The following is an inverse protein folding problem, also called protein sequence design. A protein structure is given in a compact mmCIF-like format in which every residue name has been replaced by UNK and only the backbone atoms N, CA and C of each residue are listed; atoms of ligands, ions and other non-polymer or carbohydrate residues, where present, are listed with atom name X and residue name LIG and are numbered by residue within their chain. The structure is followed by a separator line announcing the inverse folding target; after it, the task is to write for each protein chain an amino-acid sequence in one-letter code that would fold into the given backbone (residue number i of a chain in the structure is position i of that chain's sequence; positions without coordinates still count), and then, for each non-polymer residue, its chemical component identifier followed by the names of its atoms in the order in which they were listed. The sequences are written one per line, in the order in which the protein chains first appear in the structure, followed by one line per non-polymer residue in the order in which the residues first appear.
data_IF_592929293683
#
_entry.id   IF_592929293683
#
_cell.length_a   1.000
_cell.length_b   1.000
_cell.length_c   1.000
_cell.angle_alpha   90.00
_cell.angle_beta   90.00
_cell.angle_gamma   90.00
#
_symmetry.space_group_name_H-M   'P 1'
#
loop_
_entity.id
_entity.type
_entity.pdbx_description
1 polymer ?
#
# COMPACT_ATOMS: atom_id res chain seq x y z
N UNK A 1 12.23 -8.47 7.86
CA UNK A 1 12.09 -9.00 8.93
C UNK A 1 10.56 -10.43 7.85
N UNK A 2 11.52 -11.47 8.09
CA UNK A 2 10.63 -12.35 7.63
C UNK A 2 9.68 -13.75 7.50
N UNK A 3 8.83 -13.93 6.73
CA UNK A 3 8.36 -14.60 6.99
C UNK A 3 8.71 -15.85 7.11
N UNK A 4 10.04 -16.25 6.79
CA UNK A 4 10.51 -17.60 6.67
C UNK A 4 10.20 -18.43 8.44
N UNK A 5 11.18 -17.38 9.25
CA UNK A 5 11.32 -17.39 10.76
C UNK A 5 9.78 -18.13 11.62
N UNK A 6 8.35 -17.59 11.10
CA UNK A 6 7.36 -18.29 11.16
C UNK A 6 6.94 -19.51 10.48
N UNK A 7 7.55 -19.72 9.14
CA UNK A 7 7.45 -21.11 8.69
C UNK A 7 8.18 -22.52 9.36
N UNK A 8 9.69 -21.90 9.88
CA UNK A 8 10.31 -22.68 10.15
C UNK A 8 9.80 -23.24 11.92
N UNK A 9 8.87 -22.37 12.55
CA UNK A 9 8.71 -22.24 13.93
C UNK A 9 7.60 -23.76 13.49
N UNK A 10 6.61 -23.41 12.36
CA UNK A 10 5.54 -24.58 12.29
C UNK A 10 6.25 -26.24 11.74
N UNK A 11 7.24 -26.40 11.05
CA UNK A 11 7.87 -26.88 10.85
C UNK A 11 8.21 -27.39 12.29
N UNK A 12 9.08 -27.08 13.23
CA UNK A 12 9.69 -27.71 13.97
C UNK A 12 8.60 -28.14 15.19
N UNK A 13 7.56 -27.51 14.92
CA UNK A 13 6.46 -28.22 15.93
C UNK A 13 5.60 -29.19 15.10
N UNK A 14 6.05 -29.81 14.56
CA UNK A 14 5.63 -30.64 13.27
C UNK A 14 3.92 -30.97 13.04
N UNK A 15 3.42 -29.12 12.94
CA UNK A 15 2.24 -29.05 12.87
C UNK A 15 1.97 -29.54 11.29
N UNK A 16 3.04 -29.42 10.49
CA UNK A 16 2.40 -29.74 9.26
C UNK A 16 2.40 -31.71 8.53
N UNK A 17 3.38 -32.28 9.51
CA UNK A 17 3.79 -33.36 9.39
C UNK A 17 2.43 -34.66 8.84
N UNK A 18 2.23 -34.98 7.79
CA UNK A 18 1.23 -36.07 7.37
C UNK A 18 -0.10 -35.39 7.25
N UNK A 19 -0.22 -33.71 7.10
CA UNK A 19 -1.13 -32.89 7.00
C UNK A 19 -1.22 -32.21 5.15
N UNK A 20 -2.38 -32.39 4.89
CA UNK A 20 -2.49 -31.47 3.53
C UNK A 20 -2.54 -30.47 3.78
N UNK A 21 -1.38 -29.44 3.16
CA UNK A 21 -1.02 -28.67 3.32
C UNK A 21 -1.67 -27.24 2.14
N UNK A 22 -2.32 -26.40 2.87
CA UNK A 22 -3.12 -25.52 2.32
C UNK A 22 -2.58 -23.99 1.76
N UNK A 23 -2.58 -23.20 0.94
CA UNK A 23 -2.12 -21.72 1.14
C UNK A 23 -3.33 -20.95 0.29
N UNK A 24 -3.99 -19.78 1.27
CA UNK A 24 -5.34 -18.63 0.73
C UNK A 24 -4.49 -17.82 0.53
N UNK A 25 -4.68 -17.70 -0.86
CA UNK A 25 -4.22 -16.23 -1.51
C UNK A 25 -3.03 -16.45 -2.11
N UNK A 26 -2.59 -15.95 -3.50
CA UNK A 26 -2.02 -15.53 -4.12
C UNK A 26 -0.95 -14.38 -3.90
N UNK A 27 0.13 -13.86 -3.26
CA UNK A 27 0.86 -13.24 -2.84
C UNK A 27 2.80 -13.45 -2.65
N UNK A 28 3.29 -12.61 -2.96
CA UNK A 28 4.78 -12.62 -2.26
C UNK A 28 4.79 -13.52 -1.18
N UNK A 29 4.10 -13.29 0.13
CA UNK A 29 4.27 -13.38 1.13
C UNK A 29 3.92 -15.15 1.02
N UNK A 30 3.01 -15.59 0.05
CA UNK A 30 2.60 -17.14 0.17
C UNK A 30 3.15 -17.63 -0.73
N UNK A 31 3.98 -16.64 -1.97
CA UNK A 31 5.01 -17.72 -2.87
C UNK A 31 6.66 -18.00 -1.60
N UNK A 32 6.55 -16.82 -1.28
CA UNK A 32 7.96 -17.14 0.20
C UNK A 32 7.74 -18.12 0.56
N UNK A 33 6.29 -18.62 1.77
CA UNK A 33 5.86 -19.61 2.29
C UNK A 33 6.13 -21.27 1.60
N UNK A 34 5.44 -21.04 -0.02
CA UNK A 34 5.56 -22.65 -0.65
C UNK A 34 7.35 -22.37 -0.48
N UNK A 35 7.99 -21.53 -1.26
CA UNK A 35 9.69 -22.21 -1.05
C UNK A 35 10.26 -22.51 0.17
N UNK A 36 9.32 -21.65 1.10
CA UNK A 36 10.16 -22.45 2.39
C UNK A 36 9.94 -23.64 2.86
N UNK A 37 8.65 -24.19 2.61
CA UNK A 37 8.17 -24.79 2.55
C UNK A 37 8.83 -26.59 2.07
N UNK A 38 9.31 -25.83 0.92
CA UNK A 38 9.60 -26.69 -0.40
C UNK A 38 11.37 -27.09 -0.35
N UNK A 39 11.68 -25.97 0.33
CA UNK A 39 13.31 -26.45 0.81
C UNK A 39 13.11 -27.58 2.24
N UNK A 40 12.13 -27.62 2.72
CA UNK A 40 12.10 -28.56 4.28
C UNK A 40 11.48 -30.01 3.68
N UNK A 41 10.83 -30.30 2.35
CA UNK A 41 10.12 -31.70 1.92
C UNK A 41 9.01 -31.35 2.19
N UNK A 42 8.30 -30.36 2.52
CA UNK A 42 6.95 -30.34 2.95
C UNK A 42 5.95 -29.63 1.51
N UNK A 43 5.23 -30.69 0.61
CA UNK A 43 4.44 -29.93 -0.33
C UNK A 43 3.00 -29.46 0.08
N UNK A 44 3.17 -28.07 -0.86
CA UNK A 44 1.89 -27.58 -0.89
C UNK A 44 0.59 -27.89 -2.05
N UNK A 45 -0.44 -28.52 -1.55
CA UNK A 45 -1.07 -29.59 -2.04
C UNK A 45 -2.20 -28.71 -3.52
N UNK A 46 -2.61 -27.13 -2.71
CA UNK A 46 -3.31 -26.17 -3.58
C UNK A 46 -2.90 -24.90 -3.03
N UNK A 47 -3.38 -23.93 -3.73
CA UNK A 47 -3.79 -22.31 -3.31
C UNK A 47 -5.09 -22.12 -3.26
N UNK A 48 -5.93 -21.91 -2.53
CA UNK A 48 -7.30 -21.08 -2.56
C UNK A 48 -7.36 -19.56 -2.82
N UNK A 49 -7.90 -19.10 -3.76
CA UNK A 49 -8.22 -18.53 -4.25
C UNK A 49 -9.25 -17.59 -4.26
N UNK A 50 -10.30 -16.77 -4.07
CA UNK A 50 -11.33 -16.15 -4.35
C UNK A 50 -11.23 -15.38 -5.67
N UNK A 51 -10.56 -15.21 -6.55
CA UNK A 51 -10.68 -15.06 -7.94
C UNK A 51 -10.65 -16.10 -8.73
N UNK A 52 -11.79 -15.96 -8.98
CA UNK A 52 -12.25 -17.16 -10.42
C UNK A 52 -11.32 -17.37 -12.10
N UNK A 53 -10.67 -16.20 -11.99
CA UNK A 53 -9.54 -16.11 -13.14
C UNK A 53 -8.29 -16.88 -12.82
N UNK A 54 -8.18 -17.14 -11.54
CA UNK A 54 -6.97 -18.20 -11.18
C UNK A 54 -7.45 -19.28 -11.07
N UNK A 55 -8.58 -19.78 -10.47
CA UNK A 55 -9.06 -21.00 -10.26
C UNK A 55 -8.82 -22.13 -11.85
N UNK A 56 -8.03 -23.01 -11.82
CA UNK A 56 -8.00 -23.97 -12.45
C UNK A 56 -6.44 -23.43 -13.22
N UNK A 57 -5.57 -22.75 -13.16
CA UNK A 57 -4.54 -21.73 -13.10
C UNK A 57 -3.59 -23.16 -12.18
N UNK A 58 -2.26 -22.85 -12.88
CA UNK A 58 -1.48 -23.38 -11.18
C UNK A 58 0.05 -22.45 -11.15
N UNK A 59 0.61 -22.10 -9.81
CA UNK A 59 1.22 -21.32 -9.67
C UNK A 59 2.69 -22.53 -9.09
N UNK A 60 3.89 -22.12 -10.03
CA UNK A 60 4.82 -23.41 -9.63
C UNK A 60 4.48 -24.54 -9.81
N UNK A 61 4.08 -24.94 -10.59
CA UNK A 61 3.46 -26.60 -10.38
C UNK A 61 2.17 -26.63 -9.05
N UNK A 62 1.91 -26.02 -8.32
CA UNK A 62 0.90 -25.98 -7.20
C UNK A 62 -0.94 -25.65 -8.45
N UNK A 63 -1.56 -26.39 -8.01
CA UNK A 63 -3.31 -25.77 -8.62
C UNK A 63 -3.68 -24.87 -7.75
N UNK A 64 -4.26 -24.29 -8.38
CA UNK A 64 -5.09 -22.88 -7.86
C UNK A 64 -6.33 -23.78 -7.33
N UNK A 65 -7.85 -23.55 -6.84
CA UNK A 65 -8.92 -23.78 -6.34
C UNK A 65 -9.49 -22.21 -5.79
N UNK A 66 -10.60 -22.56 -5.93
CA UNK A 66 -11.65 -21.54 -5.34
C UNK A 66 -11.85 -22.49 -3.78
N UNK A 67 -12.03 -21.42 -2.43
CA UNK A 67 -12.17 -22.33 -1.11
C UNK A 67 -13.22 -23.36 -1.29
N UNK A 68 -14.20 -23.75 -2.13
CA UNK A 68 -15.44 -24.80 -2.42
C UNK A 68 -14.39 -25.58 -2.29
N UNK A 69 -13.44 -26.12 -2.31
CA UNK A 69 -12.39 -27.07 -2.27
C UNK A 69 -12.40 -27.80 -1.01
N UNK A 70 -12.82 -27.02 -0.20
CA UNK A 70 -12.42 -27.70 1.37
C UNK A 70 -13.49 -28.16 1.88
N UNK A 71 -14.77 -27.91 1.02
CA UNK A 71 -15.89 -29.19 0.75
C UNK A 71 -15.58 -30.65 0.53
N UNK A 72 -14.59 -30.68 -0.57
CA UNK A 72 -14.43 -32.29 -1.13
C UNK A 72 -13.55 -32.69 -0.13
N UNK A 73 -12.53 -32.26 0.70
CA UNK A 73 -11.50 -32.85 1.40
C UNK A 73 -12.28 -33.95 2.73
N UNK A 74 -12.04 -34.89 2.26
CA UNK A 74 -12.88 -35.89 3.24
C UNK A 74 -11.64 -36.85 3.78
N UNK A 75 -11.66 -37.15 5.21
CA UNK A 75 -10.45 -38.07 5.76
C UNK A 75 -9.07 -37.79 6.05
N UNK A 76 -8.54 -36.68 5.70
CA UNK A 76 -7.53 -36.46 6.06
C UNK A 76 -7.25 -34.96 6.98
N UNK A 77 -6.19 -34.82 8.11
CA UNK A 77 -5.71 -33.47 8.05
C UNK A 77 -5.18 -32.41 7.12
N UNK A 78 -5.78 -31.04 7.49
CA UNK A 78 -5.80 -30.33 6.52
C UNK A 78 -5.47 -29.36 7.17
N UNK A 79 -4.60 -28.66 6.96
CA UNK A 79 -3.75 -27.30 7.56
C UNK A 79 -4.13 -26.13 6.33
N UNK A 80 -4.54 -24.85 6.33
CA UNK A 80 -4.70 -23.84 5.66
C UNK A 80 -3.87 -22.89 5.95
N UNK A 81 -2.71 -22.57 5.35
CA UNK A 81 -2.09 -21.16 6.01
C UNK A 81 -2.28 -20.13 5.30
N UNK A 82 -2.40 -18.48 5.42
CA UNK A 82 -3.11 -17.37 5.69
C UNK A 82 -1.27 -16.43 5.79
N UNK A 83 -1.61 -15.83 4.40
CA UNK A 83 -0.56 -14.66 5.17
C UNK A 83 -0.95 -13.56 4.22
N UNK A 84 -1.84 -13.11 4.84
CA UNK A 84 -2.53 -11.90 4.37
C UNK A 84 -3.36 -11.01 5.81
N UNK A 85 -3.32 -9.55 5.37
CA UNK A 85 -4.37 -8.82 6.37
C UNK A 85 -5.86 -9.50 6.38
N UNK A 86 -6.49 -9.78 5.93
CA UNK A 86 -7.63 -10.25 5.44
C UNK A 86 -8.00 -11.63 6.31
N UNK A 87 -6.57 -11.66 7.19
CA UNK A 87 -7.27 -13.49 7.71
C UNK A 87 -8.68 -13.74 8.46
N UNK A 88 -8.89 -12.62 8.96
CA UNK A 88 -10.17 -13.19 9.32
C UNK A 88 -11.40 -13.16 8.62
N UNK A 89 -11.50 -12.69 7.69
CA UNK A 89 -12.69 -12.73 6.33
C UNK A 89 -12.47 -14.13 5.56
N UNK A 90 -11.22 -14.26 5.57
CA UNK A 90 -10.45 -15.30 4.75
C UNK A 90 -10.92 -16.81 5.63
N UNK A 91 -10.43 -16.73 7.33
CA UNK A 91 -11.02 -17.56 8.06
C UNK A 91 -12.47 -17.86 8.10
N UNK A 92 -13.41 -17.27 8.64
CA UNK A 92 -14.53 -16.90 8.32
C UNK A 92 -15.22 -17.51 7.76
N UNK A 93 -14.96 -17.48 6.19
CA UNK A 93 -15.56 -17.98 4.86
C UNK A 93 -14.56 -19.66 4.89
N UNK A 94 -13.53 -19.67 5.11
CA UNK A 94 -13.55 -21.18 4.99
C UNK A 94 -14.19 -22.10 6.29
N UNK A 95 -15.17 -20.87 7.49
CA UNK A 95 -15.43 -21.61 8.55
C UNK A 95 -16.86 -22.17 7.79
N UNK A 96 -17.90 -20.96 7.45
CA UNK A 96 -18.36 -21.14 6.73
C UNK A 96 -18.86 -21.80 5.98
N UNK A 97 -17.91 -22.35 5.09
CA UNK A 97 -18.14 -23.81 4.10
C UNK A 97 -17.76 -24.73 4.85
N UNK A 98 -17.51 -24.54 6.17
CA UNK A 98 -17.66 -25.91 7.07
C UNK A 98 -16.54 -26.51 7.47
N UNK A 99 -15.36 -25.43 7.27
CA UNK A 99 -14.07 -26.21 7.21
C UNK A 99 -13.70 -25.85 9.08
N UNK A 100 -13.27 -27.71 9.43
CA UNK A 100 -13.16 -27.95 10.86
C UNK A 100 -11.38 -28.00 11.16
N UNK A 101 -10.38 -28.18 10.27
CA UNK A 101 -8.95 -27.87 9.97
C UNK A 101 -8.64 -26.62 10.83
N UNK A 102 -7.24 -27.00 10.83
CA UNK A 102 -5.98 -25.83 11.33
C UNK A 102 -6.07 -24.50 10.54
N UNK A 103 -6.40 -23.64 11.22
CA UNK A 103 -6.70 -22.36 9.64
C UNK A 103 -5.11 -21.46 10.65
N UNK A 104 -4.13 -21.48 10.15
CA UNK A 104 -2.79 -20.71 10.33
C UNK A 104 -2.98 -19.20 9.94
N UNK A 105 -2.76 -18.23 10.86
CA UNK A 105 -2.07 -16.96 10.61
C UNK A 105 -0.62 -16.97 10.29
N UNK A 106 0.34 -16.48 9.04
CA UNK A 106 1.47 -16.18 9.06
C UNK A 106 1.55 -14.64 9.01
N UNK A 107 2.00 -13.95 10.00
CA UNK A 107 2.30 -12.83 9.66
C UNK A 107 3.70 -12.29 10.65
N UNK A 108 4.15 -11.81 9.18
CA UNK A 108 5.97 -11.17 9.77
C UNK A 108 6.80 -12.50 10.62
N UNK A 109 7.04 -12.72 12.31
CA UNK A 109 7.62 -13.52 12.69
C UNK A 109 6.69 -14.72 13.57
N UNK A 110 5.41 -14.04 13.28
CA UNK A 110 4.36 -15.15 14.04
C UNK A 110 3.19 -15.94 13.21
N UNK A 111 3.76 -17.20 13.52
CA UNK A 111 2.55 -17.88 12.96
C UNK A 111 1.58 -18.37 14.34
N UNK A 112 0.14 -18.32 14.19
CA UNK A 112 -0.73 -18.39 15.24
C UNK A 112 -1.79 -19.18 14.87
N UNK A 113 -2.10 -20.47 15.36
CA UNK A 113 -3.31 -21.24 14.90
C UNK A 113 -4.34 -21.09 15.77
N UNK A 114 -5.52 -20.75 14.68
CA UNK A 114 -6.59 -20.18 15.22
C UNK A 114 -7.71 -21.90 15.51
N UNK A 115 -7.96 -21.44 16.88
CA UNK A 115 -8.78 -22.68 17.51
C UNK A 115 -9.42 -21.61 18.37
N UNK A 116 -10.96 -22.40 17.78
CA UNK A 116 -12.17 -21.64 18.38
C UNK A 116 -11.55 -21.23 20.02
N UNK A 117 -11.27 -20.46 20.22
CA UNK A 117 -11.05 -19.70 22.08
C UNK A 117 -11.37 -18.49 22.42
N UNK A 118 -12.18 -18.58 23.32
CA UNK A 118 -12.46 -17.22 24.26
C UNK A 118 -11.66 -15.72 24.59
N UNK A 119 -10.50 -16.43 23.93
CA UNK A 119 -9.26 -15.53 24.26
C UNK A 119 -9.14 -14.55 23.33
N UNK A 120 -9.87 -14.99 22.07
CA UNK A 120 -9.79 -14.07 20.53
C UNK A 120 -11.17 -13.23 20.61
N UNK A 121 -12.30 -13.81 21.44
CA UNK A 121 -13.47 -12.73 21.94
C UNK A 121 -12.56 -11.55 22.44
N UNK A 122 -11.71 -11.63 23.45
CA UNK A 122 -11.45 -10.83 24.77
C UNK A 122 -10.24 -9.84 23.90
N UNK A 123 -9.22 -9.85 23.31
CA UNK A 123 -8.86 -9.62 22.32
C UNK A 123 -9.95 -8.90 21.45
N UNK A 124 -10.42 -8.73 20.61
CA UNK A 124 -11.65 -8.80 19.92
C UNK A 124 -12.27 -7.05 20.37
N UNK A 125 -12.89 -7.40 21.85
CA UNK A 125 -13.62 -6.80 22.91
C UNK A 125 -12.35 -5.31 23.20
N UNK A 126 -11.27 -6.21 23.80
CA UNK A 126 -10.29 -5.26 24.34
C UNK A 126 -10.32 -4.38 22.82
N UNK A 127 -9.57 -4.63 21.42
CA UNK A 127 -9.52 -3.83 20.59
C UNK A 127 -10.39 -2.70 20.04
N UNK A 128 -12.20 -3.76 20.13
CA UNK A 128 -13.09 -2.93 20.02
C UNK A 128 -12.82 -1.69 21.03
N UNK A 129 -12.59 -1.47 22.10
CA UNK A 129 -12.72 -0.90 23.17
C UNK A 129 -11.51 0.33 23.15
N UNK A 130 -10.41 -0.31 22.64
CA UNK A 130 -9.32 0.94 22.53
C UNK A 130 -9.49 1.56 20.98
N UNK A 131 -9.75 1.21 20.14
CA UNK A 131 -10.18 1.89 19.18
C UNK A 131 -11.49 2.86 19.35
N UNK A 132 -12.21 2.73 19.97
CA UNK A 132 -13.13 3.55 20.99
C UNK A 132 -12.72 4.73 21.93
N UNK A 133 -11.58 4.56 22.18
CA UNK A 133 -11.08 5.02 23.13
C UNK A 133 -10.45 6.41 22.18
N UNK A 134 -9.27 5.80 21.29
CA UNK A 134 -8.84 6.51 20.55
C UNK A 134 -10.04 7.53 19.43
N UNK A 135 -10.61 6.87 19.61
CA UNK A 135 -12.24 7.86 18.81
C UNK A 135 -12.65 8.77 19.84
N UNK A 136 -12.70 8.45 20.83
CA UNK A 136 -13.15 9.78 21.67
C UNK A 136 -11.44 10.96 22.27
N UNK A 137 -10.27 10.18 22.37
CA UNK A 137 -9.48 10.92 22.79
C UNK A 137 -9.15 12.37 21.35
N UNK A 138 -9.49 11.37 20.19
CA UNK A 138 -9.02 12.32 18.91
C UNK A 138 -10.42 13.34 18.93
N UNK A 139 -11.83 13.00 19.19
CA UNK A 139 -13.44 13.73 19.02
C UNK A 139 -12.99 14.82 20.29
N UNK A 140 -12.43 14.39 21.29
CA UNK A 140 -12.25 15.43 22.16
C UNK A 140 -11.22 16.92 22.30
N UNK A 141 -10.34 17.12 21.21
CA UNK A 141 -9.29 17.80 20.16
C UNK A 141 -10.00 17.85 19.66
N UNK A 142 -10.89 17.21 18.41
CA UNK A 142 -11.43 17.64 17.28
C UNK A 142 -12.60 17.89 16.76
N UNK A 143 -13.53 18.08 18.44
CA UNK A 143 -14.81 17.62 18.40
C UNK A 143 -15.57 18.33 17.00
N UNK A 144 -15.72 19.46 16.27
CA UNK A 144 -16.28 19.55 15.30
C UNK A 144 -15.58 19.81 13.64
N UNK A 145 -14.48 18.71 13.67
CA UNK A 145 -13.51 18.47 12.76
C UNK A 145 -14.26 17.55 11.72
N UNK A 146 -14.58 17.45 10.01
CA UNK A 146 -14.47 16.51 9.83
C UNK A 146 -13.23 15.59 9.66
N UNK A 147 -12.87 14.15 9.73
CA UNK A 147 -11.59 13.65 10.17
C UNK A 147 -11.28 12.39 9.37
N UNK A 148 -10.38 12.91 8.11
CA UNK A 148 -9.70 12.32 6.80
C UNK A 148 -8.94 11.14 7.45
N UNK A 149 -9.19 9.99 7.36
CA UNK A 149 -8.85 8.89 7.79
C UNK A 149 -7.70 8.22 6.84
N UNK A 150 -6.28 8.34 6.97
CA UNK A 150 -5.59 7.45 5.64
C UNK A 150 -4.85 6.66 6.31
N UNK A 151 -5.04 4.85 5.41
CA UNK A 151 -5.20 4.00 6.70
C UNK A 151 -3.55 3.27 6.00
N UNK A 152 -2.94 4.01 4.92
CA UNK A 152 -1.64 3.12 4.75
C UNK A 152 -0.84 4.79 4.89
N UNK A 153 0.60 4.00 4.95
CA UNK A 153 2.01 5.14 4.85
C UNK A 153 2.10 5.09 3.64
N UNK A 154 1.01 5.84 2.57
CA UNK A 154 1.61 5.62 1.26
C UNK A 154 1.18 7.16 0.67
N UNK A 155 2.15 7.88 0.33
CA UNK A 155 2.55 9.49 0.09
C UNK A 155 1.60 10.09 -1.10
N UNK A 156 1.26 9.01 -2.06
CA UNK A 156 0.49 9.66 -2.76
C UNK A 156 -0.84 9.41 -2.63
N UNK A 157 -1.44 8.43 -1.76
CA UNK A 157 -2.51 8.44 -1.20
C UNK A 157 -3.02 9.25 -0.50
N UNK A 158 -2.53 9.90 0.66
CA UNK A 158 -2.27 10.62 1.43
C UNK A 158 -2.19 12.12 0.39
N UNK A 159 -1.57 12.34 -0.16
CA UNK A 159 -1.64 13.46 -1.51
C UNK A 159 -2.79 14.00 -1.95
N UNK A 160 -3.12 12.36 -2.71
CA UNK A 160 -4.53 12.72 -3.66
C UNK A 160 -6.14 13.22 -2.66
N UNK A 161 -6.05 12.25 -1.15
CA UNK A 161 -6.78 12.83 -0.36
C UNK A 161 -6.81 14.49 -0.26
N UNK A 162 -5.56 14.68 0.23
CA UNK A 162 -5.33 15.73 0.67
C UNK A 162 -5.96 16.96 -0.59
N UNK A 163 -5.49 16.52 -1.89
CA UNK A 163 -5.53 17.78 -2.78
C UNK A 163 -6.74 17.97 -3.09
N UNK A 164 -8.10 16.93 -2.96
CA UNK A 164 -9.16 16.98 -2.94
C UNK A 164 -9.85 17.33 -2.28
N UNK A 165 -9.72 17.22 -0.65
CA UNK A 165 -10.39 17.87 0.61
C UNK A 165 -10.67 18.78 0.66
N UNK A 166 -9.98 20.39 0.08
CA UNK A 166 -10.59 21.91 -0.55
C UNK A 166 -11.99 22.01 -0.94
N UNK A 167 -12.39 21.28 -2.54
CA UNK A 167 -13.48 20.77 -3.38
C UNK A 167 -14.00 20.12 -2.32
N UNK A 168 -14.09 19.02 -1.59
CA UNK A 168 -14.95 18.27 -0.75
C UNK A 168 -15.44 19.20 0.33
N UNK A 169 -14.99 19.78 1.23
CA UNK A 169 -14.95 20.46 2.47
C UNK A 169 -16.14 21.80 1.90
N UNK A 170 -15.83 22.24 0.70
CA UNK A 170 -16.11 23.45 -0.07
C UNK A 170 -17.85 23.13 -0.84
N UNK A 171 -17.97 21.61 -1.08
CA UNK A 171 -19.53 21.79 -1.69
C UNK A 171 -20.39 20.78 -0.29
N UNK A 172 -19.58 20.09 0.71
CA UNK A 172 -19.96 19.72 1.76
C UNK A 172 -20.67 21.02 3.24
N UNK A 173 -20.30 21.91 3.02
CA UNK A 173 -20.29 23.45 3.55
C UNK A 173 -19.76 22.97 4.92
N UNK A 174 -18.09 22.06 4.72
CA UNK A 174 -17.61 21.62 6.08
C UNK A 174 -16.20 22.62 6.43
N UNK A 175 -16.71 23.27 7.69
CA UNK A 175 -15.53 24.65 7.97
C UNK A 175 -13.97 23.80 8.47
N UNK A 176 -14.25 23.04 9.06
CA UNK A 176 -12.95 22.74 9.12
C UNK A 176 -12.51 21.09 9.69
N UNK A 177 -11.54 20.77 9.03
CA UNK A 177 -11.31 18.91 8.44
C UNK A 177 -9.54 18.95 9.68
N UNK A 178 -9.28 17.73 9.46
CA UNK A 178 -8.60 17.08 10.18
C UNK A 178 -7.84 15.68 9.84
N UNK A 179 -6.29 15.34 9.80
CA UNK A 179 -6.14 13.79 9.18
C UNK A 179 -6.03 13.43 9.88
N UNK A 180 -5.81 12.10 9.87
CA UNK A 180 -4.88 10.71 10.89
C UNK A 180 -4.26 9.84 10.25
N UNK A 181 -3.40 10.11 10.54
CA UNK A 181 -2.43 9.25 9.44
C UNK A 181 -1.23 8.08 9.75
N UNK A 182 -1.41 7.18 9.29
CA UNK A 182 -0.32 6.10 9.63
C UNK A 182 0.88 6.39 9.33
N UNK A 183 1.92 6.84 10.18
CA UNK A 183 3.09 7.42 10.21
C UNK A 183 3.78 8.79 9.56
N UNK A 184 4.83 9.00 9.91
CA UNK A 184 5.30 10.13 10.14
C UNK A 184 5.39 10.80 8.24
N UNK A 185 6.24 9.77 7.55
CA UNK A 185 6.02 10.78 6.01
C UNK A 185 4.64 11.03 5.19
N UNK A 186 3.43 10.27 5.69
CA UNK A 186 1.78 10.79 5.80
C UNK A 186 2.01 11.90 6.47
N UNK A 187 2.08 12.01 7.63
CA UNK A 187 2.33 13.64 8.59
C UNK A 187 2.33 14.87 7.59
N UNK A 188 3.79 14.47 6.80
CA UNK A 188 4.65 15.57 6.26
C UNK A 188 4.02 16.02 5.14
N UNK A 189 3.21 14.74 4.34
CA UNK A 189 2.12 15.45 3.22
C UNK A 189 0.69 15.90 3.54
N UNK A 190 0.27 15.63 4.60
CA UNK A 190 -1.02 16.56 5.37
C UNK A 190 -0.56 17.49 5.74
N UNK A 191 0.97 17.91 6.15
CA UNK A 191 1.13 19.39 6.43
C UNK A 191 1.49 20.12 5.18
N UNK A 192 1.85 19.51 4.19
CA UNK A 192 2.13 20.79 3.22
C UNK A 192 0.37 20.98 2.48
N UNK A 193 -0.13 20.09 2.82
CA UNK A 193 -1.89 20.85 2.06
C UNK A 193 -2.39 21.82 3.44
N UNK A 194 -1.60 22.09 4.40
CA UNK A 194 -2.48 23.10 5.16
C UNK A 194 -3.27 22.46 6.30
N UNK A 195 -3.60 21.17 6.22
CA UNK A 195 -4.34 20.31 7.21
C UNK A 195 -3.83 19.52 8.15
N UNK A 196 -4.82 20.25 9.47
CA UNK A 196 -4.32 19.92 10.51
C UNK A 196 -4.12 18.00 10.80
N UNK A 197 -2.82 18.02 11.64
CA UNK A 197 -2.67 16.16 12.02
C UNK A 197 -3.67 16.45 13.42
N UNK A 198 -4.94 15.38 13.59
CA UNK A 198 -5.60 15.21 14.58
C UNK A 198 -4.41 13.81 15.73
N UNK A 199 -3.87 12.79 14.76
CA UNK A 199 -3.36 11.78 15.25
C UNK A 199 -2.36 11.25 14.59
N UNK A 200 -1.19 10.60 14.38
CA UNK A 200 -0.09 9.91 13.89
C UNK A 200 -0.05 8.67 14.87
N UNK A 201 -0.76 7.26 13.84
CA UNK A 201 -0.90 6.28 14.22
C UNK A 201 -0.10 5.10 13.81
N UNK A 202 0.02 3.98 14.30
CA UNK A 202 0.66 2.84 13.89
C UNK A 202 -0.67 2.12 12.75
N UNK A 203 -0.29 1.61 11.99
CA UNK A 203 -1.12 0.36 11.13
C UNK A 203 -2.12 0.09 12.50
N UNK A 204 -1.93 -0.54 13.27
CA UNK A 204 -3.01 -1.35 14.10
C UNK A 204 -3.63 -0.66 14.92
N UNK A 205 -2.90 0.58 14.90
CA UNK A 205 -4.17 1.75 16.18
C UNK A 205 -5.25 2.17 15.04
N UNK A 206 -4.61 2.33 14.24
CA UNK A 206 -5.53 3.15 12.54
C UNK A 206 -6.31 1.76 12.03
N UNK A 207 -6.12 0.88 11.90
CA UNK A 207 -7.19 -0.46 11.88
C UNK A 207 -8.32 -0.41 13.25
N UNK A 208 -8.15 -0.29 13.99
CA UNK A 208 -8.95 -0.26 15.82
C UNK A 208 -9.85 1.26 15.09
N UNK A 209 -9.38 2.05 14.74
CA UNK A 209 -10.00 3.40 14.93
C UNK A 209 -11.30 3.59 14.11
N UNK A 210 -10.83 2.93 12.50
CA UNK A 210 -11.47 2.79 11.19
C UNK A 210 -12.63 1.86 11.85
N UNK A 211 -12.37 0.79 12.50
CA UNK A 211 -13.65 -0.12 13.00
C UNK A 211 -14.32 0.98 14.03
N UNK A 212 -13.53 1.45 15.06
CA UNK A 212 -14.47 2.59 15.81
C UNK A 212 -15.61 3.64 15.43
N UNK A 213 -15.08 4.10 14.36
CA UNK A 213 -15.88 5.06 13.34
C UNK A 213 -16.80 4.45 12.89
N UNK A 214 -16.68 3.33 11.68
CA UNK A 214 -17.37 2.50 11.30
C UNK A 214 -18.57 2.00 12.31
N UNK A 215 -18.46 2.11 13.90
CA UNK A 215 -19.66 1.60 14.62
C UNK A 215 -20.05 2.74 15.22
N UNK A 216 -19.76 4.42 15.04
CA UNK A 216 -20.04 5.21 15.54
C UNK A 216 -21.29 5.96 14.97
N UNK A 217 -21.15 5.95 13.43
CA UNK A 217 -22.58 6.01 12.86
C UNK A 217 -22.60 7.52 12.63
N UNK A 218 -21.43 8.42 12.88
CA UNK A 218 -21.65 10.22 12.47
C UNK A 218 -20.65 9.89 11.29
N UNK A 219 -21.18 11.11 9.91
CA UNK A 219 -21.06 11.36 9.04
C UNK A 219 -19.93 11.75 8.76
N UNK A 220 -19.39 12.38 9.91
CA UNK A 220 -17.82 13.33 9.81
C UNK A 220 -16.77 13.04 9.46
N UNK A 221 -16.73 11.75 8.95
CA UNK A 221 -15.88 10.71 8.69
C UNK A 221 -15.23 10.70 7.29
N UNK A 222 -14.52 10.85 6.88
CA UNK A 222 -13.61 10.57 5.43
C UNK A 222 -12.68 9.17 5.45
N UNK A 223 -13.20 8.00 5.23
CA UNK A 223 -11.60 6.88 4.75
C UNK A 223 -11.23 7.14 3.74
N UNK A 224 -9.71 6.90 3.30
CA UNK A 224 -9.30 6.91 2.33
C UNK A 224 -9.28 5.93 1.84
N UNK A 225 -8.66 5.54 0.20
CA UNK A 225 -8.42 4.30 -0.53
C UNK A 225 -8.14 3.13 0.80
N UNK A 226 -9.13 2.34 0.75
CA UNK A 226 -9.13 0.93 1.60
C UNK A 226 -9.18 -0.52 0.10
N UNK A 227 -8.00 -0.68 -0.32
CA UNK A 227 -7.98 -2.21 -0.84
C UNK A 227 -9.00 -3.23 -0.82
N UNK A 228 -9.63 -3.35 0.32
CA UNK A 228 -10.01 -4.40 1.30
C UNK A 228 -11.05 -4.22 1.69
N UNK A 229 -11.58 -3.05 1.66
CA UNK A 229 -13.24 -2.37 2.17
C UNK A 229 -13.98 -1.66 1.33
N UNK A 230 -13.58 -1.09 0.26
CA UNK A 230 -13.99 -0.01 -0.80
C UNK A 230 -15.15 -0.86 -1.83
N UNK A 231 -15.10 -2.34 -1.60
CA UNK A 231 -15.57 -3.28 -2.83
C UNK A 231 -15.76 -2.66 -3.93
N UNK A 232 -14.50 -1.78 -4.53
CA UNK A 232 -15.52 -0.68 -5.08
C UNK A 232 -16.18 -0.91 -6.36
N UNK A 233 -17.35 -0.95 -6.62
CA UNK A 233 -18.02 -1.56 -7.54
C UNK A 233 -17.20 -0.97 -9.23
N UNK A 234 -16.41 0.35 -9.51
CA UNK A 234 -16.25 0.46 -10.12
C UNK A 234 -14.29 0.20 -10.72
N UNK A 235 -13.53 -0.55 -9.92
CA UNK A 235 -12.92 -1.27 -10.50
C UNK A 235 -12.93 -2.08 -11.10
N UNK A 236 -14.05 -2.85 -10.84
CA UNK A 236 -14.91 -4.39 -10.91
C UNK A 236 -15.65 -4.05 -12.19
N UNK A 237 -15.92 -2.89 -12.59
CA UNK A 237 -17.01 -3.04 -13.44
C UNK A 237 -16.90 -2.49 -15.19
N UNK A 238 -14.90 -2.67 -15.12
CA UNK A 238 -14.69 -2.55 -16.71
C UNK A 238 -14.01 -1.31 -16.94
N UNK A 239 -14.61 -0.23 -16.08
CA UNK A 239 -14.19 1.59 -16.46
C UNK A 239 -12.63 1.63 -15.75
N UNK A 240 -12.10 2.21 -16.63
CA UNK A 240 -10.97 2.34 -16.36
C UNK A 240 -10.47 3.71 -15.52
N UNK A 241 -10.29 3.71 -14.29
CA UNK A 241 -10.14 4.53 -13.47
C UNK A 241 -8.87 4.35 -13.09
N UNK A 242 -8.28 5.81 -12.87
CA UNK A 242 -7.09 6.18 -12.64
C UNK A 242 -7.06 6.13 -10.88
N UNK A 243 -5.66 5.94 -10.28
CA UNK A 243 -6.07 6.73 -8.74
C UNK A 243 -6.31 7.80 -8.59
N UNK A 244 -6.07 8.68 -9.53
CA UNK A 244 -6.61 10.73 -9.25
C UNK A 244 -8.40 10.30 -9.26
N UNK A 245 -8.52 9.18 -10.41
CA UNK A 245 -10.04 9.24 -10.93
C UNK A 245 -10.90 8.86 -9.14
N UNK A 246 -10.24 7.43 -8.75
CA UNK A 246 -10.57 6.60 -7.50
C UNK A 246 -10.76 7.80 -6.23
N UNK A 247 -9.33 8.90 -6.16
CA UNK A 247 -9.80 9.74 -5.01
C UNK A 247 -10.88 10.73 -5.22
N UNK A 248 -11.03 11.89 -6.24
CA UNK A 248 -11.89 12.66 -6.92
C UNK A 248 -13.37 11.73 -6.88
N UNK A 249 -14.05 10.46 -7.66
CA UNK A 249 -15.50 9.98 -7.42
C UNK A 249 -15.56 9.29 -6.42
N UNK A 250 -14.57 8.36 -6.05
CA UNK A 250 -15.05 6.67 -5.21
C UNK A 250 -15.42 7.61 -3.81
N UNK A 251 -13.69 8.27 -3.42
CA UNK A 251 -13.67 8.73 -1.85
C UNK A 251 -14.03 9.84 -1.49
N UNK A 252 -14.81 11.10 -2.55
CA UNK A 252 -15.16 12.30 -2.29
C UNK A 252 -16.26 12.54 -3.17
N UNK A 253 -16.81 11.91 -4.00
CA UNK A 253 -18.31 11.85 -5.15
C UNK A 253 -18.06 13.00 -5.83
N UNK A 254 -16.88 13.37 -5.91
CA UNK A 254 -16.19 14.72 -6.73
C UNK A 254 -16.93 14.46 -8.18
N UNK A 255 -17.54 15.73 -8.93
CA UNK A 255 -17.76 16.05 -10.23
C UNK A 255 -16.39 16.19 -11.05
N UNK A 256 -15.97 15.02 -12.91
CA UNK A 256 -15.15 14.84 -13.03
C UNK A 256 -14.25 16.08 -13.46
N UNK A 257 -15.23 17.43 -13.48
CA UNK A 257 -14.48 18.73 -13.48
C UNK A 257 -13.73 19.28 -12.53
N UNK A 258 -14.02 18.41 -11.70
CA UNK A 258 -13.12 19.11 -10.03
C UNK A 258 -11.48 18.70 -10.35
N UNK A 259 -10.31 20.27 -10.01
CA UNK A 259 -9.65 19.84 -10.30
C UNK A 259 -8.78 19.18 -8.84
N UNK A 260 -7.26 18.79 -8.34
CA UNK A 260 -7.08 18.78 -7.32
C UNK A 260 -6.48 20.12 -7.14
N UNK A 261 -6.33 20.64 -6.24
CA UNK A 261 -5.55 21.50 -5.23
C UNK A 261 -4.12 21.22 -5.32
N UNK A 262 -3.02 22.06 -5.44
CA UNK A 262 -1.79 22.30 -5.13
C UNK A 262 -1.65 22.09 -3.61
N UNK A 263 -0.10 21.83 -3.06
CA UNK A 263 -0.08 21.76 -1.71
C UNK A 263 0.13 23.51 -1.47
N UNK A 264 -0.32 23.81 -0.05
CA UNK A 264 -0.57 25.78 0.38
C UNK A 264 0.86 25.86 1.16
N UNK A 265 1.55 24.51 1.39
CA UNK A 265 2.98 25.18 2.39
C UNK A 265 3.79 24.26 1.74
N UNK A 266 4.59 25.08 0.52
CA UNK A 266 6.02 24.76 0.76
C UNK A 266 7.07 25.53 1.09
N UNK A 267 8.46 24.81 1.21
CA UNK A 267 9.33 25.62 1.58
C UNK A 267 10.20 25.69 0.27
N UNK A 268 10.85 26.88 1.04
CA UNK A 268 12.20 27.35 -0.30
C UNK A 268 13.06 26.12 0.01
N UNK A 269 13.53 25.99 -1.25
CA UNK A 269 15.13 24.94 -1.71
C UNK A 269 16.21 25.11 -0.52
N UNK A 270 16.47 24.71 0.11
CA UNK A 270 17.65 24.47 0.95
C UNK A 270 18.78 23.64 0.05
N UNK A 271 19.53 24.58 -0.86
CA UNK A 271 20.16 23.23 -1.47
C UNK A 271 21.75 23.58 -0.48
N UNK A 272 21.48 23.11 -0.04
CA UNK A 272 22.66 22.02 1.08
C UNK A 272 23.53 21.14 -0.12
N UNK A 273 22.65 20.43 -0.82
CA UNK A 273 23.04 19.03 -1.65
C UNK A 273 23.92 19.92 -3.14
N UNK A 274 23.93 20.62 -2.91
CA UNK A 274 24.93 21.37 -4.10
C UNK A 274 24.07 21.31 -5.53
N UNK A 275 22.99 21.27 -5.83
CA UNK A 275 22.36 20.68 -6.78
C UNK A 275 22.86 22.28 -8.05
N UNK A 276 22.76 22.06 -9.45
CA UNK A 276 23.64 22.93 -9.93
C UNK A 276 21.62 22.95 -10.90
N UNK A 277 21.77 24.37 -10.70
CA UNK A 277 20.27 25.03 -12.10
C UNK A 277 19.94 24.28 -12.56
N UNK A 278 19.13 23.79 -13.01
CA UNK A 278 18.47 22.78 -14.87
C UNK A 278 19.97 22.20 -15.32
N UNK A 279 20.75 21.71 -13.91
CA UNK A 279 22.17 20.97 -14.92
C UNK A 279 21.96 19.24 -14.17
N UNK A 280 20.87 19.11 -13.18
CA UNK A 280 21.37 18.31 -11.82
C UNK A 280 20.00 17.28 -12.54
N UNK A 281 20.13 15.84 -12.24
CA UNK A 281 18.84 15.17 -12.15
C UNK A 281 18.36 14.57 -10.82
N UNK A 282 17.61 14.42 -10.59
CA UNK A 282 16.83 13.68 -9.43
C UNK A 282 16.05 12.47 -9.96
N UNK A 283 16.75 11.39 -9.16
CA UNK A 283 16.69 9.64 -9.20
C UNK A 283 15.43 9.08 -8.06
N UNK A 284 14.50 8.50 -8.23
CA UNK A 284 13.89 8.03 -7.02
C UNK A 284 13.77 6.82 -7.53
N UNK A 285 14.99 5.73 -6.81
CA UNK A 285 13.95 4.26 -7.81
C UNK A 285 13.47 3.33 -6.88
N UNK A 286 13.40 4.26 -5.79
CA UNK A 286 12.31 3.43 -4.87
C UNK A 286 10.78 3.63 -4.15
N UNK A 287 9.98 2.09 -4.49
CA UNK A 287 8.84 2.34 -3.97
C UNK A 287 8.39 1.23 -2.93
N UNK A 288 7.39 1.58 -2.52
CA UNK A 288 6.67 0.59 -1.69
C UNK A 288 5.92 -0.26 -2.35
N UNK A 289 5.07 0.21 -3.52
CA UNK A 289 3.69 -0.66 -4.09
C UNK A 289 4.47 -1.03 -5.49
N UNK A 290 5.24 -1.00 -6.17
CA UNK A 290 5.42 -1.53 -7.59
C UNK A 290 6.83 -1.74 -7.54
N UNK A 291 6.85 -3.45 -8.08
CA UNK A 291 8.02 -3.99 -8.60
C UNK A 291 9.37 -2.75 -8.58
N UNK A 292 10.30 -3.33 -7.95
CA UNK A 292 11.68 -2.10 -8.53
C UNK A 292 12.18 -3.22 -9.73
N UNK A 293 12.45 -2.05 -11.42
CA UNK A 293 13.06 -2.27 -11.96
C UNK A 293 14.72 -2.99 -12.06
N UNK A 294 15.17 -3.47 -12.51
CA UNK A 294 16.86 -4.30 -12.21
C UNK A 294 17.98 -3.31 -12.67
N UNK A 295 18.64 -3.14 -11.21
CA UNK A 295 19.74 -2.36 -10.82
C UNK A 295 20.47 -1.71 -12.41
N UNK A 296 20.90 -2.86 -13.38
CA UNK A 296 21.30 -2.52 -14.79
C UNK A 296 20.58 -1.08 -15.18
N UNK A 297 19.14 -1.53 -15.28
CA UNK A 297 18.26 -0.28 -15.54
C UNK A 297 18.27 0.93 -15.27
N UNK A 298 19.06 1.00 -13.80
CA UNK A 298 19.22 2.77 -13.09
C UNK A 298 20.35 3.05 -13.64
N UNK A 299 21.45 1.59 -13.56
CA UNK A 299 22.88 1.77 -13.74
C UNK A 299 22.93 2.98 -15.60
N UNK A 300 21.75 2.50 -16.41
CA UNK A 300 21.54 3.07 -17.82
C UNK A 300 20.85 4.62 -17.63
N UNK A 301 19.93 4.64 -17.26
CA UNK A 301 20.03 6.00 -16.53
C UNK A 301 20.72 7.22 -16.38
N UNK A 302 21.88 6.75 -14.92
CA UNK A 302 22.87 7.07 -14.22
C UNK A 302 23.60 7.94 -15.37
N UNK A 303 24.36 6.81 -16.41
CA UNK A 303 25.25 6.80 -17.21
C UNK A 303 25.13 8.03 -18.02
N UNK A 304 23.25 7.23 -18.81
CA UNK A 304 23.56 8.58 -20.27
C UNK A 304 22.99 10.07 -19.25
N UNK A 305 22.76 9.72 -18.17
CA UNK A 305 22.77 11.39 -17.81
C UNK A 305 23.80 11.83 -17.70
N UNK A 306 24.65 11.29 -16.49
CA UNK A 306 26.60 12.21 -16.86
C UNK A 306 26.92 11.45 -18.09
N UNK A 307 26.79 11.48 -19.44
CA UNK A 307 27.53 11.11 -20.63
C UNK A 307 26.47 12.90 -20.75
N UNK A 308 25.94 13.46 -20.72
CA UNK A 308 25.74 14.72 -21.00
C UNK A 308 26.01 15.88 -20.29
N UNK A 309 27.26 15.05 -18.93
CA UNK A 309 27.33 16.28 -18.72
C UNK A 309 26.56 16.98 -17.40
N UNK A 310 25.56 15.93 -16.98
CA UNK A 310 24.92 16.38 -15.69
C UNK A 310 24.98 15.80 -14.39
N UNK A 311 24.60 16.57 -13.41
CA UNK A 311 25.29 15.96 -11.89
C UNK A 311 24.17 14.75 -11.54
N UNK A 312 23.93 13.84 -11.10
CA UNK A 312 22.86 12.82 -11.12
C UNK A 312 23.02 12.13 -9.46
N UNK A 313 21.34 13.16 -8.92
CA UNK A 313 21.19 12.92 -6.96
C UNK A 313 20.43 11.43 -7.05
N UNK A 314 20.41 10.58 -6.19
CA UNK A 314 19.34 9.79 -6.07
C UNK A 314 19.21 10.00 -4.56
N UNK A 315 17.20 10.44 -4.46
CA UNK A 315 16.79 10.24 -3.45
C UNK A 315 16.80 9.29 -2.75
N UNK A 316 17.12 9.29 -1.08
CA UNK A 316 16.97 8.52 -0.37
C UNK A 316 16.56 9.09 0.87
N UNK A 317 15.60 8.25 1.35
CA UNK A 317 14.59 8.12 2.63
C UNK A 317 15.28 6.91 3.73
N UNK A 318 15.00 7.12 5.08
CA UNK A 318 15.65 6.23 6.15
C UNK A 318 17.46 5.46 5.60
N UNK A 319 17.03 4.31 5.89
CA UNK A 319 18.20 3.25 5.49
C UNK A 319 18.22 3.17 3.35
N UNK A 320 17.78 3.81 2.77
CA UNK A 320 17.97 3.65 1.80
C UNK A 320 19.31 3.99 1.13
N UNK A 321 20.17 3.54 0.39
CA UNK A 321 21.12 3.90 -0.02
C UNK A 321 21.08 4.59 -2.02
N UNK A 322 22.33 5.36 -2.56
CA UNK A 322 21.70 5.78 -3.31
C UNK A 322 22.73 4.70 -4.64
N UNK A 323 22.08 5.26 -6.00
CA UNK A 323 22.75 4.44 -6.80
C UNK A 323 24.28 4.72 -6.83
N UNK A 324 25.06 3.72 -7.40
CA UNK A 324 26.45 3.68 -7.87
C UNK A 324 26.60 5.05 -8.54
N UNK A 325 27.52 6.03 -8.76
CA UNK A 325 27.78 6.80 -9.38
C UNK A 325 26.84 8.61 -9.01
N UNK A 326 26.11 8.07 -7.83
CA UNK A 326 25.46 9.31 -7.61
C UNK A 326 25.56 9.59 -6.46
N UNK A 327 24.97 11.04 -6.42
CA UNK A 327 25.16 11.78 -4.31
C UNK A 327 23.79 11.16 -3.68
N UNK A 328 23.64 10.71 -2.68
CA UNK A 328 22.31 11.36 -2.39
C UNK A 328 21.47 12.44 -2.21
N UNK A 329 20.48 12.54 -2.36
CA UNK A 329 19.89 13.53 -1.91
C UNK A 329 18.54 13.06 -0.78
N UNK A 330 18.48 14.24 -0.26
CA UNK A 330 18.13 14.11 1.54
C UNK A 330 17.75 15.61 1.69
N UNK A 331 16.28 15.73 1.30
CA UNK A 331 15.18 17.05 1.70
C UNK A 331 13.72 16.95 1.85
N UNK A 332 13.59 17.97 2.76
CA UNK A 332 12.55 16.95 3.61
C UNK A 332 11.30 17.37 2.48
N UNK A 333 10.41 17.00 2.78
CA UNK A 333 9.10 16.94 1.52
C UNK A 333 8.20 17.95 1.09
N UNK A 334 8.58 19.33 1.82
CA UNK A 334 7.69 20.28 1.45
C UNK A 334 8.94 20.77 0.94
N UNK A 335 10.30 20.71 0.44
CA UNK A 335 11.21 21.37 -0.17
C UNK A 335 11.01 20.27 -1.65
N UNK A 336 10.70 19.12 -1.32
CA UNK A 336 10.92 18.24 -2.78
C UNK A 336 10.48 18.82 -4.32
N UNK A 337 9.48 19.92 -4.11
CA UNK A 337 9.06 20.37 -5.36
C UNK A 337 9.63 21.29 -6.39
N UNK A 338 10.44 22.18 -5.11
CA UNK A 338 10.93 23.37 -5.30
C UNK A 338 12.38 22.68 -5.67
N UNK A 339 12.98 21.84 -5.02
CA UNK A 339 14.27 20.94 -5.40
C UNK A 339 14.31 20.40 -7.03
N UNK A 340 12.84 19.56 -7.31
CA UNK A 340 12.79 19.02 -8.33
C UNK A 340 12.68 20.02 -9.57
N UNK A 341 12.08 21.38 -9.43
CA UNK A 341 12.62 22.12 -10.25
C UNK A 341 14.08 22.69 -10.34
N UNK A 342 14.46 23.34 -9.32
CA UNK A 342 15.75 23.54 -9.57
C UNK A 342 16.96 22.63 -10.37
N UNK A 343 16.21 21.02 -9.84
CA UNK A 343 17.31 20.38 -10.81
C UNK A 343 16.83 20.63 -12.13
N UNK A 344 15.63 20.37 -12.53
CA UNK A 344 15.38 20.48 -13.82
C UNK A 344 14.90 19.54 -14.43
N UNK A 345 15.18 18.23 -14.13
CA UNK A 345 14.97 16.77 -14.21
C UNK A 345 14.77 16.00 -13.22
N UNK A 346 13.83 14.85 -13.42
CA UNK A 346 13.21 13.99 -12.31
C UNK A 346 12.88 13.17 -12.98
N UNK A 347 13.71 11.69 -12.58
CA UNK A 347 13.63 10.53 -12.70
C UNK A 347 13.01 9.32 -11.40
N UNK A 348 11.86 9.34 -11.54
CA UNK A 348 11.33 8.51 -10.72
C UNK A 348 10.25 6.92 -10.61
N UNK A 349 11.05 6.03 -9.99
CA UNK A 349 9.89 4.36 -10.25
C UNK A 349 8.84 5.52 -9.56
N UNK A 350 7.57 4.86 -10.00
CA UNK A 350 6.25 5.05 -9.57
C UNK A 350 6.04 4.78 -8.49
N UNK A 351 6.02 6.06 -7.29
CA UNK A 351 5.72 6.41 -6.11
C UNK A 351 5.07 7.20 -5.36
N UNK A 352 4.84 7.31 -4.37
CA UNK A 352 3.81 8.43 -3.95
C UNK A 352 4.96 9.79 -3.95
N UNK A 353 5.96 9.58 -4.08
CA UNK A 353 6.86 11.34 -4.41
C UNK A 353 6.63 11.38 -5.80
N UNK A 354 6.34 10.95 -6.57
CA UNK A 354 5.81 10.87 -7.55
C UNK A 354 4.62 11.85 -7.97
N UNK A 355 3.46 11.32 -7.01
CA UNK A 355 2.45 12.43 -6.62
C UNK A 355 2.52 13.41 -6.14
N UNK A 356 3.45 13.63 -5.13
CA UNK A 356 3.78 14.97 -4.13
C UNK A 356 4.70 15.70 -5.22
N UNK A 357 5.34 15.72 -6.43
CA UNK A 357 6.49 16.59 -7.35
C UNK A 357 5.53 16.36 -8.18
N UNK A 358 4.12 16.24 -8.70
CA UNK A 358 3.52 16.10 -10.14
C UNK A 358 3.40 17.89 -10.50
N UNK A 359 3.18 18.80 -9.40
CA UNK A 359 3.13 19.86 -10.01
C UNK A 359 4.43 20.86 -9.96
N UNK A 360 5.16 19.85 -10.52
CA UNK A 360 7.08 20.86 -10.28
C UNK A 360 6.80 21.43 -11.96
N UNK A 361 7.29 22.34 -11.84
CA UNK A 361 7.96 22.69 -13.23
C UNK A 361 9.03 22.46 -13.51
N UNK A 362 9.36 20.88 -14.17
CA UNK A 362 10.95 20.32 -14.46
C UNK A 362 10.39 19.45 -15.73
N UNK A 363 11.26 19.03 -16.41
CA UNK A 363 11.12 17.31 -16.80
C UNK A 363 11.04 16.40 -16.18
N UNK A 364 9.93 15.47 -16.60
CA UNK A 364 9.39 14.45 -15.04
C UNK A 364 9.41 13.37 -16.23
N UNK A 365 9.76 12.45 -15.56
CA UNK A 365 9.83 10.91 -16.40
C UNK A 365 9.47 9.54 -14.91
N UNK A 366 8.56 8.81 -15.42
CA UNK A 366 7.78 7.82 -14.60
C UNK A 366 8.43 6.45 -14.96
N UNK A 367 9.02 6.11 -14.05
CA UNK A 367 9.00 4.12 -14.40
C UNK A 367 8.20 3.28 -14.10
N UNK A 368 7.40 2.66 -14.50
CA UNK A 368 6.29 1.74 -14.69
C UNK A 368 6.86 0.07 -14.84
N UNK A 369 7.10 -0.83 -13.93
CA UNK A 369 6.50 -2.18 -14.19
C UNK A 369 5.85 -2.33 -15.21
N UNK A 370 6.07 -3.45 -16.56
CA UNK A 370 4.99 -4.47 -17.24
C UNK A 370 4.66 -4.92 -16.10
N UNK A 371 3.67 -4.87 -15.38
CA UNK A 371 2.50 -5.33 -14.18
C UNK A 371 1.28 -4.97 -14.33
N UNK A 372 0.57 -6.10 -13.79
CA UNK A 372 -0.83 -5.63 -13.15
C UNK A 372 -0.73 -5.16 -11.96
N UNK A 373 -1.72 -4.51 -11.76
CA UNK A 373 -2.06 -3.88 -10.29
C UNK A 373 -2.71 -4.86 -9.59
N UNK A 374 -2.11 -5.27 -8.77
CA UNK A 374 -2.81 -6.54 -7.60
C UNK A 374 -3.06 -7.26 -8.48
N UNK A 375 -4.39 -7.99 -8.02
CA UNK A 375 -4.80 -8.82 -8.77
C UNK A 375 -5.93 -8.42 -9.69
N UNK A 376 -6.06 -7.57 -10.26
CA UNK A 376 -7.02 -6.84 -11.27
C UNK A 376 -6.38 -6.94 -12.75
N UNK A 377 -7.41 -6.75 -13.61
CA UNK A 377 -6.54 -6.67 -15.22
C UNK A 377 -6.00 -5.27 -15.51
N UNK A 378 -5.77 -4.33 -15.08
CA UNK A 378 -5.64 -2.86 -15.12
C UNK A 378 -3.66 -3.20 -15.06
N UNK A 379 -2.53 -2.42 -16.39
CA UNK A 379 -1.87 -2.35 -15.95
C UNK A 379 -1.51 -1.33 -15.03
N UNK A 380 -0.44 -1.40 -13.99
CA UNK A 380 0.36 -0.46 -13.22
C UNK A 380 0.74 0.80 -14.06
N UNK A 381 0.75 0.68 -15.53
CA UNK A 381 0.95 2.32 -15.97
C UNK A 381 -0.32 2.66 -16.41
N UNK A 382 -1.41 2.17 -16.19
CA UNK A 382 -2.78 2.55 -16.71
C UNK A 382 -3.54 3.53 -15.34
N UNK A 383 -3.49 2.34 -14.40
CA UNK A 383 -4.03 2.91 -12.83
C UNK A 383 -3.50 4.47 -12.43
N UNK A 384 -2.09 4.14 -12.28
CA UNK A 384 -0.94 5.00 -11.86
C UNK A 384 -0.56 6.24 -12.50
N UNK A 385 -1.27 5.91 -13.65
CA UNK A 385 -0.87 7.12 -14.58
C UNK A 385 -0.51 8.14 -14.53
N UNK A 386 0.34 9.06 -14.80
CA UNK A 386 0.58 10.33 -14.10
C UNK A 386 0.66 11.85 -15.29
N UNK A 387 -0.45 12.71 -16.02
CA UNK A 387 -0.78 13.28 -17.06
C UNK A 387 0.41 14.10 -16.98
N UNK A 388 1.07 14.12 -18.57
CA UNK A 388 2.33 15.14 -18.75
C UNK A 388 3.38 14.47 -18.60
N UNK A 389 3.21 13.59 -17.70
CA UNK A 389 4.90 12.97 -17.53
C UNK A 389 5.53 12.12 -19.07
N UNK A 390 6.55 12.04 -19.42
CA UNK A 390 7.23 11.17 -19.85
C UNK A 390 7.48 9.21 -19.08
N UNK A 391 6.94 8.31 -20.14
CA UNK A 391 6.83 7.04 -19.39
C UNK A 391 7.61 6.19 -19.88
N UNK A 392 7.94 5.60 -19.27
CA UNK A 392 8.97 4.50 -19.16
C UNK A 392 8.24 2.78 -18.69
N UNK A 393 7.96 2.01 -19.36
CA UNK A 393 7.32 0.99 -19.06
C UNK A 393 8.65 -0.34 -19.34
N UNK A 394 8.80 -0.88 -18.33
CA UNK A 394 10.14 -1.89 -18.06
C UNK A 394 9.53 -3.32 -18.24
N UNK A 395 9.91 -4.10 -18.92
CA UNK A 395 9.49 -5.74 -18.37
C UNK A 395 10.09 -6.02 -17.35
N UNK A 396 9.26 -6.76 -16.12
CA UNK A 396 9.55 -7.69 -15.35
C UNK A 396 9.57 -8.84 -15.36
N UNK A 397 10.64 -9.68 -15.89
CA UNK A 397 11.08 -11.08 -15.77
C UNK A 397 10.23 -11.63 -14.99
#
# INVERSE_FOLDING_TARGET
MTTQEAVDRLIRIHLLDAATVLLFGHSNATAAIQHRLGEAGIEVSAYLDNNPMKQGSSFDGVPVFGPELITTLTGGRTVVLISSPHFGVMRDQLRALGFEGEIVRILGREAQVSLPSTEEEHVVKARASYGASLLRDIRTRFAKHHLVLCPFDGLGDVYWLMSYLPAFCAENRIGQAAAVVAGRGSEQVVRTAGVDVAAVLTPQEMDDLIRAVLLDGDDRYTIGFTPDRSGSPLIFQGESLTLFDYYRSVVYGLEASVRPAVPAYLEEFDNTAGLRQGRSVIVAPYAKSVIAPPRSFWDGIVATHQAQGREVYTNVAGAEEPLPGTRPLRVPLAQMVAAVEHAGTFVGLRSGLCDLVHTAAARKIAVYPDAYFSTTSHKVADFFALPGWEEIIVPIG
#
